data_IF_313936069509
#
_entry.id   IF_313936069509
#
_cell.length_a   1.000
_cell.length_b   1.000
_cell.length_c   1.000
_cell.angle_alpha   90.00
_cell.angle_beta   90.00
_cell.angle_gamma   90.00
#
_symmetry.space_group_name_H-M   'P 1'
#
loop_
_entity.id
_entity.type
_entity.pdbx_description
1 polymer ?
#
# COMPACT_ATOMS: atom_id res chain seq x y z
N UNK A 1 -1.50 -36.34 -52.23
CA UNK A 1 -2.46 -35.51 -50.70
C UNK A 1 -1.42 -34.67 -49.63
N UNK A 2 -0.73 -33.51 -49.86
CA UNK A 2 0.03 -33.15 -49.17
C UNK A 2 -0.69 -32.80 -47.40
N UNK A 3 -0.31 -33.20 -46.54
CA UNK A 3 -1.05 -32.65 -45.38
C UNK A 3 0.35 -32.04 -44.34
N UNK A 4 -0.30 -31.05 -44.13
CA UNK A 4 0.71 -29.50 -42.81
C UNK A 4 1.62 -30.40 -42.45
N UNK A 5 2.58 -29.97 -41.98
CA UNK A 5 3.20 -29.86 -40.78
C UNK A 5 3.14 -28.36 -39.88
N UNK A 6 2.71 -28.04 -38.86
CA UNK A 6 2.65 -27.36 -37.81
C UNK A 6 3.81 -27.39 -37.05
N UNK A 7 4.72 -26.49 -37.04
CA UNK A 7 5.92 -26.41 -36.30
C UNK A 7 5.29 -25.17 -34.90
N UNK A 8 5.56 -25.65 -33.59
CA UNK A 8 5.42 -24.74 -32.81
C UNK A 8 6.80 -23.99 -32.13
N UNK A 9 7.78 -23.16 -32.92
CA UNK A 9 8.83 -22.57 -32.28
C UNK A 9 8.53 -21.69 -31.35
N UNK A 10 8.68 -21.99 -29.79
CA UNK A 10 10.04 -21.95 -29.86
C UNK A 10 10.19 -20.18 -29.09
N UNK A 11 9.93 -19.82 -27.91
CA UNK A 11 10.10 -18.37 -28.15
C UNK A 11 11.18 -18.36 -26.78
N UNK A 12 12.16 -17.73 -27.11
CA UNK A 12 13.63 -17.41 -26.39
C UNK A 12 12.95 -16.00 -26.15
N UNK A 13 13.09 -16.12 -24.72
CA UNK A 13 13.25 -14.64 -23.88
C UNK A 13 14.92 -14.40 -23.74
N UNK A 14 15.39 -13.43 -24.81
CA UNK A 14 16.50 -12.39 -24.38
C UNK A 14 16.03 -11.15 -23.75
N UNK A 15 15.98 -11.10 -22.41
CA UNK A 15 16.22 -9.95 -21.67
C UNK A 15 17.68 -9.37 -21.54
N UNK A 16 17.59 -8.01 -22.39
CA UNK A 16 19.39 -7.59 -22.28
C UNK A 16 18.53 -6.16 -21.63
N UNK A 17 19.68 -5.34 -20.64
CA UNK A 17 19.31 -3.99 -19.45
C UNK A 17 19.56 -3.12 -19.91
N UNK A 18 18.35 -2.48 -20.41
CA UNK A 18 18.84 -0.80 -19.97
C UNK A 18 17.56 0.08 -19.71
N UNK A 19 17.33 0.45 -18.46
CA UNK A 19 17.35 1.61 -17.65
C UNK A 19 17.48 1.08 -16.18
N UNK A 20 18.57 1.31 -15.55
CA UNK A 20 18.87 1.50 -14.22
C UNK A 20 18.80 2.93 -14.13
N UNK A 21 17.67 3.99 -13.66
CA UNK A 21 18.14 4.98 -13.43
C UNK A 21 18.72 5.04 -12.19
N UNK A 22 20.20 5.57 -12.26
CA UNK A 22 21.04 5.28 -10.91
C UNK A 22 19.62 6.91 -10.17
N UNK A 23 19.67 6.62 -8.93
CA UNK A 23 18.67 7.45 -7.92
C UNK A 23 19.37 8.52 -7.58
N UNK A 24 20.80 9.10 -7.94
CA UNK A 24 21.71 9.84 -7.03
C UNK A 24 21.18 11.00 -6.23
N UNK A 25 21.57 10.89 -5.06
CA UNK A 25 21.30 11.33 -4.22
C UNK A 25 20.23 12.79 -4.23
N UNK A 26 19.06 12.98 -3.84
CA UNK A 26 18.95 14.71 -4.01
C UNK A 26 18.66 15.02 -2.71
N UNK A 27 20.19 16.05 -2.90
CA UNK A 27 20.15 17.26 -2.21
C UNK A 27 19.08 17.76 -1.72
N UNK A 28 18.48 18.67 -0.29
CA UNK A 28 17.28 19.02 0.24
C UNK A 28 17.03 20.40 0.17
N UNK A 29 18.20 20.85 -0.71
CA UNK A 29 18.31 22.56 -1.15
C UNK A 29 16.99 23.16 -2.32
N UNK A 30 16.96 21.65 -3.23
CA UNK A 30 16.27 22.34 -4.36
C UNK A 30 14.67 22.16 -4.36
N UNK A 31 14.13 22.18 -3.21
CA UNK A 31 12.71 21.93 -3.21
C UNK A 31 12.30 22.72 -2.38
N UNK A 32 12.92 23.98 -1.43
CA UNK A 32 12.80 25.02 -0.72
C UNK A 32 13.04 26.47 -2.93
N UNK A 33 13.81 25.75 -3.39
CA UNK A 33 13.46 27.32 -4.43
C UNK A 33 12.14 26.86 -5.22
N UNK A 34 11.59 25.84 -5.61
CA UNK A 34 10.65 25.47 -5.92
C UNK A 34 9.29 25.89 -5.18
N UNK A 35 9.19 25.75 -4.22
CA UNK A 35 7.92 26.44 -3.47
C UNK A 35 8.14 27.58 -3.38
N UNK A 36 9.00 28.71 -2.95
CA UNK A 36 9.02 30.01 -3.38
C UNK A 36 8.56 30.34 -4.59
N UNK A 37 9.11 29.88 -5.64
CA UNK A 37 8.55 30.91 -7.82
C UNK A 37 6.93 30.77 -7.45
N UNK A 38 6.52 29.44 -6.75
CA UNK A 38 4.81 29.61 -7.27
C UNK A 38 3.94 30.33 -6.60
N UNK A 39 4.80 30.71 -5.19
CA UNK A 39 3.90 31.61 -4.85
C UNK A 39 4.28 32.92 -5.32
N UNK A 40 4.99 33.64 -6.34
CA UNK A 40 5.43 34.98 -6.90
C UNK A 40 4.10 35.33 -7.94
N UNK A 41 4.04 34.36 -8.59
CA UNK A 41 3.20 34.77 -9.58
C UNK A 41 1.64 34.70 -9.98
N UNK A 42 1.35 34.88 -8.23
CA UNK A 42 0.24 34.70 -8.35
C UNK A 42 -0.76 36.00 -7.50
N UNK A 43 -0.27 37.66 -7.65
CA UNK A 43 -0.53 38.82 -6.88
C UNK A 43 -0.67 39.48 -7.93
N UNK A 44 -0.56 39.35 -9.43
CA UNK A 44 -1.08 40.33 -10.25
C UNK A 44 -2.45 40.36 -10.81
N UNK A 45 -3.64 40.33 -10.13
CA UNK A 45 -4.74 40.55 -11.14
C UNK A 45 -5.27 41.65 -11.10
N UNK A 46 -5.18 42.45 -11.26
CA UNK A 46 -6.20 43.66 -11.82
C UNK A 46 -7.12 44.05 -12.07
N UNK A 47 -8.35 44.30 -11.20
CA UNK A 47 -9.56 44.81 -11.21
C UNK A 47 -10.64 44.86 -12.27
N UNK A 48 -11.01 43.46 -12.68
CA UNK A 48 -11.82 43.14 -13.22
C UNK A 48 -12.77 42.47 -12.90
N UNK A 49 -13.93 42.75 -12.80
CA UNK A 49 -15.61 41.75 -12.28
C UNK A 49 -14.88 40.32 -12.09
N UNK A 50 -15.22 40.17 -10.71
CA UNK A 50 -15.35 38.57 -10.14
C UNK A 50 -16.66 38.18 -10.28
N UNK A 51 -16.81 38.04 -11.91
CA UNK A 51 -17.75 36.62 -12.96
C UNK A 51 -17.06 35.54 -12.44
N UNK A 52 -16.96 34.90 -11.12
CA UNK A 52 -16.47 33.91 -10.77
C UNK A 52 -17.53 32.69 -11.45
N UNK A 53 -16.44 31.65 -13.00
CA UNK A 53 -17.06 30.76 -13.65
C UNK A 53 -16.91 29.80 -12.82
N UNK A 54 -17.84 29.34 -12.06
CA UNK A 54 -18.11 28.54 -11.09
C UNK A 54 -17.68 26.79 -12.09
N UNK A 55 -16.46 26.96 -12.20
CA UNK A 55 -16.34 25.45 -12.83
C UNK A 55 -16.62 23.78 -12.15
N UNK A 56 -17.87 23.15 -12.41
CA UNK A 56 -17.89 22.26 -11.51
C UNK A 56 -17.30 20.98 -11.27
N UNK A 57 -16.44 21.02 -12.15
CA UNK A 57 -15.51 19.51 -12.18
C UNK A 57 -14.23 19.72 -11.65
N UNK A 58 -14.01 20.84 -10.52
CA UNK A 58 -12.62 20.57 -10.00
C UNK A 58 -13.57 20.43 -8.74
N UNK A 59 -14.31 20.09 -8.14
CA UNK A 59 -14.77 20.38 -6.63
C UNK A 59 -14.45 19.20 -5.76
N UNK A 60 -13.85 18.30 -6.38
CA UNK A 60 -13.37 16.80 -5.60
C UNK A 60 -12.37 16.90 -4.74
N UNK A 61 -11.26 17.85 -4.85
CA UNK A 61 -10.40 17.94 -4.02
C UNK A 61 -10.07 19.40 -2.61
N UNK A 62 -11.63 19.48 -2.29
CA UNK A 62 -11.29 20.10 -1.31
C UNK A 62 -11.22 19.55 -0.12
N UNK A 63 -10.07 19.74 0.68
CA UNK A 63 -9.97 19.45 1.92
C UNK A 63 -10.74 19.20 2.57
N UNK A 64 -11.82 18.38 3.41
CA UNK A 64 -12.52 18.36 4.26
C UNK A 64 -12.63 19.01 5.42
N UNK A 65 -11.08 19.07 5.70
CA UNK A 65 -10.59 20.05 7.32
C UNK A 65 -10.31 21.80 6.80
N UNK A 66 -10.35 22.30 5.87
CA UNK A 66 -10.59 23.30 5.10
C UNK A 66 -12.54 23.67 4.95
N UNK A 67 -12.70 23.18 4.90
CA UNK A 67 -14.39 23.74 4.59
C UNK A 67 -15.07 23.24 6.35
N UNK A 68 -14.31 22.39 7.15
CA UNK A 68 -14.72 22.73 8.58
C UNK A 68 -14.65 23.61 8.86
N UNK A 69 -12.86 23.94 9.00
CA UNK A 69 -12.16 25.11 9.59
C UNK A 69 -13.38 26.65 9.11
N UNK A 70 -13.28 27.01 7.85
CA UNK A 70 -13.92 27.67 7.38
C UNK A 70 -15.41 28.20 8.11
N UNK A 71 -15.80 27.24 8.30
CA UNK A 71 -17.62 26.98 8.92
C UNK A 71 -17.26 27.40 10.30
N UNK A 72 -16.53 26.93 10.91
CA UNK A 72 -15.89 27.17 12.37
C UNK A 72 -15.86 28.87 12.32
N UNK A 73 -15.02 29.22 11.54
CA UNK A 73 -14.67 30.69 11.91
C UNK A 73 -15.80 31.70 11.28
N UNK A 74 -16.27 31.47 10.58
CA UNK A 74 -17.96 32.06 10.09
C UNK A 74 -19.27 31.81 11.47
N UNK A 75 -19.11 30.87 11.80
CA UNK A 75 -19.71 30.81 13.18
C UNK A 75 -19.44 31.77 14.26
N UNK A 76 -17.97 31.81 14.68
CA UNK A 76 -17.38 32.85 15.35
C UNK A 76 -17.65 34.23 15.46
N UNK A 77 -17.07 34.32 14.10
CA UNK A 77 -17.44 35.56 13.24
C UNK A 77 -18.94 36.43 13.86
N UNK A 78 -19.91 35.53 13.53
CA UNK A 78 -21.39 35.87 13.78
C UNK A 78 -21.76 36.13 15.20
N UNK A 79 -21.05 35.35 16.08
CA UNK A 79 -21.14 35.04 16.72
C UNK A 79 -20.61 36.46 17.95
N UNK A 80 -19.77 36.53 17.50
CA UNK A 80 -19.15 38.01 18.24
C UNK A 80 -19.55 38.99 17.51
N UNK A 81 -19.67 39.21 16.63
CA UNK A 81 -20.82 40.34 15.97
C UNK A 81 -22.04 40.70 16.80
N UNK A 82 -22.94 39.58 17.01
CA UNK A 82 -24.41 39.75 17.65
C UNK A 82 -24.21 40.12 19.26
N UNK A 83 -22.86 39.38 20.07
CA UNK A 83 -22.78 39.94 21.26
C UNK A 83 -21.90 41.67 21.40
N UNK A 84 -21.83 42.19 20.41
CA UNK A 84 -20.96 43.29 20.23
C UNK A 84 -22.45 44.18 20.07
N UNK A 85 -23.18 44.25 19.33
CA UNK A 85 -24.73 44.65 19.14
C UNK A 85 -25.28 44.60 20.59
N UNK A 86 -25.58 43.21 21.05
CA UNK A 86 -26.27 43.94 22.13
C UNK A 86 -25.77 44.67 23.34
N UNK A 87 -24.34 44.78 23.54
CA UNK A 87 -23.89 45.77 24.39
C UNK A 87 -23.65 47.41 24.26
N UNK A 88 -24.17 47.06 22.75
CA UNK A 88 -24.44 48.17 22.07
C UNK A 88 -25.58 49.28 22.48
N UNK A 89 -26.55 48.30 22.57
CA UNK A 89 -27.99 48.81 22.49
C UNK A 89 -28.33 49.15 24.15
N UNK A 90 -27.12 47.86 24.99
CA UNK A 90 -27.36 48.45 26.28
C UNK A 90 -26.71 49.87 26.54
N UNK A 91 -25.26 50.01 26.50
CA UNK A 91 -24.89 51.50 26.42
C UNK A 91 -25.69 52.50 26.05
N UNK A 92 -26.26 52.85 24.94
CA UNK A 92 -27.00 53.84 24.34
C UNK A 92 -28.64 54.05 25.35
N UNK A 93 -28.97 52.87 25.88
CA UNK A 93 -29.92 53.11 27.10
C UNK A 93 -29.32 53.76 28.09
N UNK A 94 -28.88 53.05 28.70
CA UNK A 94 -28.14 53.74 30.34
C UNK A 94 -27.56 55.31 29.87
N UNK A 95 -27.16 55.49 28.46
CA UNK A 95 -26.77 56.89 28.14
C UNK A 95 -28.09 58.17 27.85
N UNK A 96 -29.14 57.27 27.69
CA UNK A 96 -30.35 57.87 27.47
C UNK A 96 -30.94 58.03 28.73
N UNK A 97 -30.81 57.34 29.96
CA UNK A 97 -31.23 57.36 31.25
C UNK A 97 -30.64 58.34 31.72
N UNK A 98 -29.42 58.47 31.70
CA UNK A 98 -28.65 59.89 32.19
C UNK A 98 -29.26 60.69 31.79
N UNK A 99 -29.61 61.38 30.29
CA UNK A 99 -29.99 62.06 30.21
C UNK A 99 -30.91 63.02 30.71
N UNK A 100 -32.28 62.29 30.46
CA UNK A 100 -33.34 62.23 30.86
C UNK A 100 -34.03 62.86 32.62
N UNK A 101 -32.46 62.51 33.16
CA UNK A 101 -32.25 62.57 35.08
C UNK A 101 -32.24 64.03 34.66
N UNK A 102 -32.11 65.40 33.78
CA UNK A 102 -31.63 66.51 33.73
C UNK A 102 -30.83 67.17 35.14
N UNK A 103 -29.92 68.25 34.80
CA UNK A 103 -28.88 68.59 35.36
C UNK A 103 -29.67 69.60 36.65
N UNK A 104 -29.32 69.06 37.80
CA UNK A 104 -29.00 69.46 38.90
C UNK A 104 -29.86 70.69 39.71
N UNK A 105 -29.78 70.41 41.48
CA UNK A 105 -28.61 71.55 41.87
C UNK A 105 -28.00 70.93 43.33
N UNK A 106 -26.65 70.38 43.53
CA UNK A 106 -26.00 69.36 44.40
C UNK A 106 -24.73 69.22 44.51
N UNK A 107 -24.19 71.09 44.62
CA UNK A 107 -22.64 71.26 44.74
C UNK A 107 -21.99 70.73 45.54
N UNK A 108 -22.50 70.13 46.75
CA UNK A 108 -21.89 69.82 47.81
C UNK A 108 -22.42 68.35 48.76
N UNK A 109 -22.97 67.97 47.33
CA UNK A 109 -23.54 66.30 47.23
C UNK A 109 -22.41 65.39 46.21
N UNK A 110 -21.73 66.62 45.57
CA UNK A 110 -20.90 65.94 44.31
C UNK A 110 -19.78 65.28 44.79
N UNK A 111 -19.25 65.90 45.84
CA UNK A 111 -17.51 65.85 46.34
C UNK A 111 -17.81 63.81 47.31
N UNK A 112 -19.09 63.94 48.23
CA UNK A 112 -19.13 62.84 48.76
C UNK A 112 -19.50 61.33 47.92
N UNK A 113 -20.28 61.92 47.17
CA UNK A 113 -20.22 60.76 45.99
C UNK A 113 -19.25 60.75 44.81
N UNK A 114 -18.27 61.50 44.76
CA UNK A 114 -16.95 61.22 44.14
C UNK A 114 -15.94 60.48 44.86
N UNK A 115 -16.04 60.68 46.26
CA UNK A 115 -15.40 60.14 46.79
C UNK A 115 -15.71 58.44 47.28
N UNK A 116 -17.30 58.27 47.24
CA UNK A 116 -17.94 56.78 47.08
C UNK A 116 -17.51 56.17 45.63
N UNK A 117 -17.32 56.72 44.24
CA UNK A 117 -16.84 56.30 42.87
C UNK A 117 -15.39 55.93 43.44
N UNK A 118 -14.49 56.59 43.92
CA UNK A 118 -13.08 56.27 43.92
C UNK A 118 -13.02 55.16 44.83
N UNK A 119 -13.72 54.65 45.65
CA UNK A 119 -13.54 53.36 46.54
C UNK A 119 -13.68 52.55 45.56
N UNK A 120 -15.38 52.35 44.89
CA UNK A 120 -15.83 51.90 44.24
C UNK A 120 -14.59 51.16 43.00
N UNK A 121 -14.26 52.13 42.45
CA UNK A 121 -13.28 52.59 41.34
C UNK A 121 -11.92 51.44 41.93
N UNK A 122 -11.55 51.65 42.90
CA UNK A 122 -9.94 51.47 43.63
C UNK A 122 -10.88 49.45 44.17
N UNK A 123 -11.60 49.45 44.40
CA UNK A 123 -12.25 47.79 44.77
C UNK A 123 -12.41 47.19 43.54
N UNK A 124 -12.73 47.77 42.10
CA UNK A 124 -12.50 47.46 41.16
C UNK A 124 -11.64 47.12 39.87
N UNK A 125 -10.13 47.80 40.07
CA UNK A 125 -9.40 47.76 39.60
C UNK A 125 -8.57 46.78 40.36
N UNK A 126 -8.53 46.86 41.97
CA UNK A 126 -7.88 45.73 42.98
C UNK A 126 -8.29 44.19 42.28
N UNK A 127 -9.79 44.30 42.28
CA UNK A 127 -10.17 43.07 41.63
C UNK A 127 -9.87 42.09 40.49
N UNK A 128 -9.67 43.51 39.50
CA UNK A 128 -9.46 43.21 37.81
C UNK A 128 -7.79 42.76 37.96
N UNK A 129 -6.60 43.47 38.82
CA UNK A 129 -5.49 42.89 38.75
C UNK A 129 -5.28 41.51 39.71
N UNK A 130 -6.46 40.83 40.79
CA UNK A 130 -6.45 39.94 41.16
C UNK A 130 -6.86 38.77 40.08
N UNK A 131 -7.51 39.00 39.34
CA UNK A 131 -8.01 38.12 38.65
C UNK A 131 -7.21 37.84 37.39
N UNK A 132 -6.48 39.07 36.54
CA UNK A 132 -5.17 39.38 36.01
C UNK A 132 -4.05 38.04 36.66
N UNK A 133 -3.82 38.66 37.94
CA UNK A 133 -2.50 37.71 38.27
C UNK A 133 -2.62 36.28 38.32
N UNK A 134 -4.24 35.61 38.90
CA UNK A 134 -4.51 34.20 38.86
C UNK A 134 -4.74 33.43 37.38
N UNK A 135 -5.05 34.28 36.40
CA UNK A 135 -4.96 34.50 34.84
C UNK A 135 -3.84 33.70 34.46
N UNK A 136 -2.77 34.48 34.71
CA UNK A 136 -1.15 34.31 34.50
C UNK A 136 -0.62 33.02 35.15
N UNK A 137 -0.97 32.94 36.26
CA UNK A 137 -0.40 31.48 36.87
C UNK A 137 -0.90 30.03 36.03
N UNK A 138 -2.48 30.66 35.95
CA UNK A 138 -3.21 29.49 35.57
C UNK A 138 -1.97 29.33 33.81
N UNK A 139 -1.81 30.13 33.33
CA UNK A 139 -1.36 30.23 31.45
C UNK A 139 -0.12 30.06 32.36
N UNK A 140 0.73 30.34 32.69
CA UNK A 140 1.98 29.11 33.17
C UNK A 140 2.37 28.06 33.26
N UNK A 141 0.81 27.55 34.14
CA UNK A 141 0.59 26.36 34.74
C UNK A 141 0.29 25.04 33.68
N UNK A 142 -0.40 25.85 32.67
CA UNK A 142 -0.89 25.43 31.12
C UNK A 142 0.37 25.42 30.54
N UNK A 143 0.90 26.03 30.12
CA UNK A 143 2.44 26.24 29.13
C UNK A 143 3.07 25.14 29.51
N UNK A 144 3.73 24.89 30.99
CA UNK A 144 4.62 23.74 32.03
C UNK A 144 4.07 22.19 31.25
N UNK A 145 2.67 22.51 31.45
CA UNK A 145 1.75 21.15 31.24
C UNK A 145 2.33 20.56 29.42
N UNK A 146 1.72 21.67 28.52
CA UNK A 146 2.21 21.56 26.81
C UNK A 146 3.72 21.50 26.67
N UNK A 147 4.65 21.73 27.25
CA UNK A 147 5.90 21.32 27.31
C UNK A 147 6.03 20.20 27.67
N UNK A 148 5.70 19.66 28.76
CA UNK A 148 5.74 18.27 29.58
C UNK A 148 5.39 17.32 28.75
N UNK A 149 4.26 17.66 28.09
CA UNK A 149 3.28 16.95 26.50
C UNK A 149 4.21 16.28 25.57
N UNK A 150 4.51 17.80 25.43
CA UNK A 150 5.41 17.63 23.87
C UNK A 150 6.46 16.92 23.97
N UNK A 151 7.46 16.73 24.97
CA UNK A 151 8.67 15.92 25.44
C UNK A 151 8.16 14.77 25.48
N UNK A 152 7.10 14.34 26.13
CA UNK A 152 6.76 13.05 26.32
C UNK A 152 6.17 12.46 24.80
N UNK A 153 5.63 13.24 24.49
CA UNK A 153 5.42 12.35 23.07
C UNK A 153 6.39 12.67 21.59
N UNK A 154 7.11 13.58 21.82
CA UNK A 154 8.67 13.36 20.98
C UNK A 154 9.40 11.65 21.17
N UNK A 155 9.12 11.54 22.54
CA UNK A 155 9.80 10.03 23.90
C UNK A 155 9.57 9.27 22.58
N UNK A 156 8.35 9.20 22.93
CA UNK A 156 7.31 8.00 22.75
C UNK A 156 7.46 7.78 20.92
N UNK A 157 7.61 8.85 20.22
CA UNK A 157 7.69 8.97 18.63
C UNK A 157 8.99 8.53 18.10
N UNK A 158 9.86 9.15 18.67
CA UNK A 158 11.41 8.39 18.84
C UNK A 158 11.65 6.60 19.37
N UNK A 159 10.79 6.21 19.97
CA UNK A 159 10.63 5.03 20.59
C UNK A 159 10.04 4.16 19.59
N UNK A 160 9.02 4.56 18.82
CA UNK A 160 8.21 3.90 17.50
C UNK A 160 9.46 3.69 16.59
N UNK A 161 9.91 5.11 15.97
CA UNK A 161 11.07 4.91 14.93
C UNK A 161 11.99 3.83 15.57
N UNK A 162 12.83 3.85 16.73
CA UNK A 162 13.79 2.30 16.14
C UNK A 162 12.99 1.00 16.42
N UNK A 163 11.76 0.83 17.09
CA UNK A 163 11.21 -0.23 16.84
C UNK A 163 10.50 -0.61 16.08
N UNK A 164 10.36 0.50 14.42
CA UNK A 164 10.20 0.32 13.07
C UNK A 164 11.09 -0.09 12.26
N UNK A 165 12.75 0.60 12.55
CA UNK A 165 13.47 0.25 12.49
C UNK A 165 13.81 -1.86 12.82
N UNK A 166 13.99 -2.18 13.76
CA UNK A 166 14.04 -3.24 14.18
C UNK A 166 13.08 -4.11 12.95
N UNK A 167 11.90 -4.15 12.79
CA UNK A 167 11.12 -4.71 12.38
C UNK A 167 11.62 -4.97 10.83
N UNK A 168 11.96 -3.87 10.59
CA UNK A 168 12.59 -4.11 8.63
C UNK A 168 13.76 -4.48 9.09
N UNK A 169 14.30 -4.70 9.75
CA UNK A 169 15.69 -5.27 9.04
C UNK A 169 15.68 -7.13 9.95
N UNK A 170 14.36 -7.06 10.64
CA UNK A 170 14.31 -8.81 10.66
C UNK A 170 13.20 -8.96 9.47
N UNK A 171 12.59 -8.07 9.08
CA UNK A 171 11.53 -8.80 8.09
C UNK A 171 12.84 -9.30 6.38
N UNK A 172 13.97 -8.20 6.56
CA UNK A 172 14.62 -8.24 5.45
C UNK A 172 15.65 -9.38 5.59
N UNK A 173 15.59 -9.93 6.80
CA UNK A 173 16.32 -11.56 7.14
C UNK A 173 15.60 -12.52 6.37
N UNK A 174 14.42 -12.60 6.77
CA UNK A 174 13.83 -13.83 6.50
C UNK A 174 13.40 -13.46 5.14
N UNK A 175 13.54 -12.59 4.23
CA UNK A 175 13.33 -12.39 3.02
C UNK A 175 14.42 -13.15 2.27
N UNK A 176 15.76 -13.00 2.76
CA UNK A 176 16.84 -13.13 2.11
C UNK A 176 17.02 -15.00 2.91
N UNK A 177 16.54 -15.68 3.94
CA UNK A 177 16.46 -17.00 4.07
C UNK A 177 15.56 -17.30 3.23
N UNK A 178 14.21 -16.84 3.09
CA UNK A 178 13.37 -17.28 1.95
C UNK A 178 13.91 -17.64 0.64
N UNK A 179 14.55 -16.75 0.49
CA UNK A 179 15.35 -16.76 -1.03
C UNK A 179 16.37 -17.66 -1.43
N UNK A 180 17.03 -18.00 -0.26
CA UNK A 180 18.43 -19.23 0.07
C UNK A 180 17.45 -20.57 0.13
N UNK A 181 16.77 -20.69 0.62
CA UNK A 181 15.83 -22.36 0.80
C UNK A 181 15.04 -22.23 -0.31
N UNK A 182 14.84 -21.20 -0.97
CA UNK A 182 14.40 -21.45 -2.72
C UNK A 182 15.27 -21.84 -3.64
N UNK A 183 16.32 -21.70 -3.30
CA UNK A 183 17.68 -21.60 -4.31
C UNK A 183 18.37 -23.44 -3.98
N UNK A 184 17.81 -23.44 -2.69
CA UNK A 184 18.41 -24.68 -2.58
C UNK A 184 17.44 -26.03 -2.67
N UNK A 185 16.60 -25.19 -2.88
CA UNK A 185 15.02 -26.34 -3.40
C UNK A 185 15.40 -26.40 -4.62
N UNK A 186 15.41 -25.78 -5.50
CA UNK A 186 15.70 -25.28 -7.01
C UNK A 186 16.81 -26.04 -7.40
N UNK A 187 17.93 -26.34 -6.76
CA UNK A 187 19.43 -27.48 -6.75
C UNK A 187 19.45 -28.99 -6.83
N UNK A 188 18.00 -29.13 -5.85
CA UNK A 188 18.24 -30.05 -5.32
C UNK A 188 17.17 -31.18 -5.72
N UNK A 189 15.98 -30.35 -6.62
CA UNK A 189 15.26 -30.66 -7.80
C UNK A 189 15.65 -30.79 -9.15
N UNK A 190 17.00 -29.94 -9.71
CA UNK A 190 17.57 -29.97 -10.50
C UNK A 190 18.38 -31.42 -10.59
N UNK A 191 19.36 -31.75 -9.30
CA UNK A 191 19.93 -32.75 -8.83
C UNK A 191 19.33 -34.18 -9.10
N UNK A 192 17.75 -34.14 -9.02
CA UNK A 192 16.84 -35.22 -8.59
C UNK A 192 16.35 -35.43 -10.37
N UNK A 193 16.35 -34.32 -10.85
CA UNK A 193 16.02 -34.70 -12.11
C UNK A 193 17.47 -34.74 -13.21
N UNK A 194 18.47 -34.92 -12.81
CA UNK A 194 19.65 -35.44 -13.61
C UNK A 194 19.69 -36.75 -13.28
N UNK A 195 19.44 -37.11 -12.23
CA UNK A 195 19.38 -38.59 -11.26
C UNK A 195 18.76 -39.27 -12.40
N UNK A 196 17.61 -38.74 -12.73
CA UNK A 196 16.32 -39.44 -13.27
C UNK A 196 16.28 -39.57 -14.29
N UNK A 197 17.33 -38.46 -15.09
CA UNK A 197 17.28 -38.51 -16.70
C UNK A 197 18.88 -39.38 -17.10
N UNK A 198 19.65 -38.86 -16.11
CA UNK A 198 20.82 -39.78 -16.41
C UNK A 198 21.24 -41.38 -15.40
N UNK A 199 20.10 -41.81 -14.69
CA UNK A 199 19.78 -43.46 -14.50
C UNK A 199 18.65 -43.54 -15.28
N UNK A 200 19.45 -43.64 -16.62
CA UNK A 200 18.44 -44.77 -17.54
C UNK A 200 17.02 -44.11 -18.07
N UNK A 201 16.70 -43.30 -19.01
CA UNK A 201 14.94 -43.80 -19.11
C UNK A 201 16.09 -45.54 -19.87
N UNK A 202 15.02 -46.31 -19.24
CA UNK A 202 14.43 -47.80 -19.38
C UNK A 202 15.02 -47.71 -21.03
N UNK A 203 16.06 -48.18 -21.12
CA UNK A 203 16.43 -49.39 -22.63
C UNK A 203 16.10 -50.45 -22.65
N UNK A 204 15.35 -50.99 -21.48
CA UNK A 204 14.50 -52.66 -21.38
C UNK A 204 13.39 -51.84 -21.51
N UNK A 205 12.77 -51.24 -22.25
CA UNK A 205 11.22 -52.22 -22.65
C UNK A 205 11.98 -53.53 -23.34
N UNK A 206 11.44 -54.49 -22.68
CA UNK A 206 11.52 -55.53 -23.27
C UNK A 206 11.05 -55.80 -24.52
N UNK A 207 11.95 -55.55 -25.04
CA UNK A 207 11.52 -55.78 -26.93
C UNK A 207 10.86 -57.19 -27.63
N UNK A 208 10.18 -57.32 -28.30
CA UNK A 208 10.15 -58.91 -29.11
C UNK A 208 11.39 -59.18 -29.19
N UNK A 209 11.59 -60.53 -29.39
CA UNK A 209 12.87 -61.01 -29.92
C UNK A 209 12.45 -61.45 -31.27
N UNK A 210 13.34 -60.91 -32.26
CA UNK A 210 13.50 -60.98 -33.72
C UNK A 210 14.07 -62.63 -34.34
N UNK A 211 14.53 -63.02 -33.11
CA UNK A 211 15.55 -64.33 -33.32
C UNK A 211 14.29 -65.80 -32.37
N UNK A 212 13.37 -65.44 -31.63
CA UNK A 212 12.32 -65.89 -31.36
C UNK A 212 10.84 -65.59 -31.53
N UNK A 213 10.81 -65.67 -32.92
CA UNK A 213 9.55 -65.12 -33.74
C UNK A 213 9.19 -65.90 -34.46
N UNK A 214 8.36 -66.11 -34.30
CA UNK A 214 7.63 -67.64 -35.75
C UNK A 214 7.00 -66.66 -36.79
N UNK A 215 7.59 -67.26 -38.17
CA UNK A 215 7.64 -67.34 -39.53
C UNK A 215 6.43 -66.44 -39.73
N UNK A 216 5.35 -66.19 -39.24
CA UNK A 216 3.97 -65.94 -39.90
C UNK A 216 3.70 -64.52 -38.95
N UNK A 217 4.60 -64.07 -38.19
CA UNK A 217 4.86 -62.38 -37.96
C UNK A 217 6.16 -61.74 -38.21
N UNK A 218 5.51 -60.50 -38.23
CA UNK A 218 6.48 -59.00 -38.82
C UNK A 218 6.80 -58.33 -37.45
N UNK A 219 8.18 -58.29 -37.02
CA UNK A 219 8.19 -56.98 -35.98
C UNK A 219 8.82 -56.14 -36.87
N UNK A 220 7.95 -54.64 -36.40
CA UNK A 220 7.97 -53.45 -36.75
C UNK A 220 9.75 -52.70 -36.29
N UNK A 221 10.36 -52.85 -37.30
CA UNK A 221 11.88 -51.98 -36.56
C UNK A 221 11.41 -50.26 -36.33
N UNK A 222 12.63 -49.28 -35.60
CA UNK A 222 13.53 -50.34 -34.86
C UNK A 222 13.67 -50.51 -33.58
N UNK A 223 12.08 -50.54 -33.30
CA UNK A 223 11.92 -50.91 -31.85
C UNK A 223 11.39 -51.85 -31.41
N UNK A 224 10.90 -52.63 -32.12
CA UNK A 224 10.65 -54.43 -32.05
C UNK A 224 9.36 -54.17 -31.09
N UNK A 225 8.42 -53.46 -30.96
CA UNK A 225 7.34 -53.23 -30.02
C UNK A 225 5.94 -53.64 -30.57
N UNK A 226 5.88 -53.97 -31.72
CA UNK A 226 4.90 -53.94 -32.67
C UNK A 226 5.50 -55.35 -33.30
N UNK A 227 3.86 -56.21 -32.95
CA UNK A 227 4.11 -57.06 -34.34
C UNK A 227 3.23 -57.05 -34.74
N UNK A 228 3.14 -57.36 -36.10
CA UNK A 228 2.02 -57.83 -37.23
C UNK A 228 2.21 -58.89 -37.89
N UNK A 229 0.82 -59.55 -38.17
CA UNK A 229 0.58 -61.06 -38.39
C UNK A 229 0.69 -61.10 -40.27
N UNK A 230 1.54 -61.46 -40.77
CA UNK A 230 1.44 -61.56 -41.97
C UNK A 230 1.72 -63.02 -42.75
N UNK A 231 0.83 -64.18 -41.93
CA UNK A 231 0.74 -65.44 -42.11
C UNK A 231 -0.54 -65.56 -43.58
N UNK A 232 -0.66 -66.44 -44.21
CA UNK A 232 -1.24 -66.95 -45.21
C UNK A 232 -2.41 -67.42 -44.62
N UNK A 233 -3.74 -67.86 -45.17
CA UNK A 233 -4.79 -68.95 -44.81
C UNK A 233 -4.86 -69.76 -43.85
N UNK A 234 -3.71 -70.35 -43.87
CA UNK A 234 -3.47 -71.74 -42.93
C UNK A 234 -3.28 -71.29 -41.45
N UNK A 235 -4.30 -71.26 -41.04
CA UNK A 235 -4.48 -71.50 -39.33
C UNK A 235 -3.51 -71.83 -38.35
N UNK A 236 -2.40 -71.78 -38.55
CA UNK A 236 -1.07 -71.97 -37.53
C UNK A 236 -1.06 -71.19 -36.97
N UNK A 237 -1.24 -71.41 -35.55
CA UNK A 237 -0.94 -70.93 -34.16
C UNK A 237 0.60 -69.84 -34.40
N UNK A 238 0.88 -68.65 -34.34
CA UNK A 238 2.13 -67.90 -34.12
C UNK A 238 2.35 -67.66 -33.08
N UNK A 239 3.67 -67.53 -32.61
CA UNK A 239 4.12 -66.38 -31.37
C UNK A 239 5.39 -66.12 -31.32
N UNK A 240 5.64 -64.89 -30.05
CA UNK A 240 6.86 -64.27 -30.17
C UNK A 240 7.15 -64.45 -28.47
N UNK A 241 8.46 -64.08 -28.36
CA UNK A 241 8.83 -64.13 -27.05
C UNK A 241 9.45 -62.74 -26.73
N UNK A 242 9.80 -61.84 -25.74
CA UNK A 242 10.39 -60.68 -25.17
C UNK A 242 11.86 -61.27 -25.20
N UNK A 243 12.35 -60.28 -25.16
CA UNK A 243 14.31 -60.50 -25.81
C UNK A 243 14.94 -60.35 -24.11
N UNK A 244 14.17 -60.26 -23.20
CA UNK A 244 14.70 -60.66 -21.94
C UNK A 244 13.90 -61.35 -21.06
N UNK A 245 14.20 -62.29 -20.28
CA UNK A 245 13.15 -62.85 -19.21
C UNK A 245 12.60 -61.94 -17.85
N UNK A 246 11.63 -61.87 -17.55
CA UNK A 246 11.15 -61.59 -16.54
C UNK A 246 11.75 -61.52 -14.66
N UNK A 247 12.78 -60.84 -15.10
CA UNK A 247 13.66 -60.79 -13.99
C UNK A 247 13.13 -62.26 -12.28
N UNK A 248 13.67 -63.04 -12.36
CA UNK A 248 13.76 -64.16 -11.06
C UNK A 248 14.41 -63.21 -9.90
N UNK A 249 13.96 -62.89 -8.90
CA UNK A 249 14.40 -62.63 -7.58
C UNK A 249 13.18 -61.45 -6.59
N UNK A 250 14.50 -60.89 -5.62
CA UNK A 250 12.81 -60.23 -4.71
C UNK A 250 12.91 -58.49 -6.11
N UNK A 251 12.54 -58.32 -7.11
CA UNK A 251 12.17 -57.27 -7.63
C UNK A 251 11.06 -56.40 -7.68
N UNK A 252 10.42 -57.20 -7.00
CA UNK A 252 9.18 -56.08 -7.06
C UNK A 252 8.13 -57.08 -8.04
N UNK A 253 7.26 -55.90 -8.36
CA UNK A 253 6.19 -56.17 -9.48
C UNK A 253 6.40 -56.09 -11.26
N UNK A 254 6.27 -56.83 -11.65
CA UNK A 254 6.36 -56.70 -13.12
C UNK A 254 4.50 -56.50 -13.91
N UNK A 255 4.60 -55.70 -14.84
CA UNK A 255 3.51 -54.94 -16.16
C UNK A 255 3.66 -54.94 -17.33
N UNK A 256 3.15 -55.17 -18.06
CA UNK A 256 3.20 -55.18 -19.23
C UNK A 256 1.92 -54.60 -19.84
N UNK A 257 1.64 -53.66 -20.86
CA UNK A 257 0.45 -53.74 -21.59
C UNK A 257 0.58 -53.89 -23.29
N UNK A 258 -0.74 -54.95 -23.34
CA UNK A 258 -0.43 -55.24 -25.10
C UNK A 258 -1.70 -54.25 -24.94
N UNK A 259 -1.68 -53.71 -26.84
CA UNK A 259 -2.78 -53.17 -26.89
C UNK A 259 -2.92 -53.58 -28.69
N UNK A 260 -3.76 -54.21 -28.86
CA UNK A 260 -4.35 -55.08 -29.45
C UNK A 260 -4.91 -54.12 -30.74
N UNK A 261 -4.68 -53.98 -31.91
CA UNK A 261 -4.87 -53.15 -33.18
C UNK A 261 -5.25 -54.03 -34.58
N UNK A 262 -6.80 -54.21 -34.84
CA UNK A 262 -7.06 -55.56 -35.95
C UNK A 262 -7.80 -54.18 -37.29
N UNK A 263 -7.84 -54.17 -38.56
CA UNK A 263 -8.64 -53.08 -39.11
C UNK A 263 -10.15 -54.47 -39.30
N UNK A 264 -11.07 -53.44 -39.08
CA UNK A 264 -12.24 -54.81 -38.99
C UNK A 264 -12.85 -54.73 -40.80
N UNK A 265 -12.44 -55.92 -40.93
CA UNK A 265 -12.73 -56.38 -42.62
C UNK A 265 -14.31 -56.68 -42.35
#
# INVERSE_FOLDING_TARGET
MPTSTDSINGGHITTNPENCATLSNFDSSEEVRLFSEQHRNRLEINGKNFVAILNPNKWLRCDPYRIVGSIFIFIFVVYTLHGLNEQKQNMDALIEAQKENGLLPQQNQSNESEEQLNDILEQFVAEQNKKFEEQKRINKMLQKQMDELGNSSKKELENVGILEEEVIVKMEQYQKEQQQNIGDLQKTVAMLNDTINGKRLIRQQNRWDSAACHEGLALIEPNRLIVQYTGGTDHLWSSVIAERPIPNGNFGFFYYEIQISGNAL
#
